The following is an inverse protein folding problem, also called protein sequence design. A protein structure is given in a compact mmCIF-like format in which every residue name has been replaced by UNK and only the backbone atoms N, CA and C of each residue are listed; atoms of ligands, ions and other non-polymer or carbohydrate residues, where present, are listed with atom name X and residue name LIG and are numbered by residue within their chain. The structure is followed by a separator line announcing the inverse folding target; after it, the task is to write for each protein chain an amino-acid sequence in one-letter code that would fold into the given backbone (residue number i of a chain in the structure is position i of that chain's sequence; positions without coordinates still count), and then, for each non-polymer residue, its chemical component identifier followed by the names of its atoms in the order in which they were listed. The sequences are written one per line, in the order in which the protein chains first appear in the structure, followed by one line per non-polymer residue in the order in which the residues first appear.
data_IF_731384375152
#
_entry.id   IF_731384375152
#
_cell.length_a   1.000
_cell.length_b   1.000
_cell.length_c   1.000
_cell.angle_alpha   90.00
_cell.angle_beta   90.00
_cell.angle_gamma   90.00
#
_symmetry.space_group_name_H-M   'P 1'
#
loop_
_entity.id
_entity.type
_entity.pdbx_description
1 polymer ?
#
# COMPACT_ATOMS: atom_id res chain seq x y z
N UNK A 1 8.20 12.58 12.05
CA UNK A 1 9.38 13.61 11.07
C UNK A 1 8.55 12.73 9.62
N UNK A 2 7.19 13.55 9.33
CA UNK A 2 6.61 12.84 7.65
C UNK A 2 7.86 13.56 6.61
N UNK A 3 8.88 12.55 6.09
CA UNK A 3 9.59 13.02 4.58
C UNK A 3 8.64 13.00 3.45
N UNK A 4 8.25 14.66 3.51
CA UNK A 4 6.81 14.70 2.33
C UNK A 4 7.45 14.29 1.35
N UNK A 5 7.00 13.99 0.12
CA UNK A 5 7.24 13.40 -1.26
C UNK A 5 7.70 14.82 -2.22
N UNK A 6 7.34 15.76 -1.74
CA UNK A 6 7.79 17.30 -2.01
C UNK A 6 8.87 17.52 -1.76
N UNK A 7 10.06 17.29 -0.44
CA UNK A 7 11.06 17.30 -0.03
C UNK A 7 12.10 17.20 -0.62
N UNK A 8 11.86 15.19 -0.95
CA UNK A 8 12.92 14.42 -2.00
C UNK A 8 12.97 15.06 -3.26
N UNK A 9 11.82 15.61 -4.00
CA UNK A 9 12.04 16.13 -5.32
C UNK A 9 12.57 17.52 -5.68
N UNK A 10 12.77 18.39 -4.47
CA UNK A 10 13.31 19.54 -4.38
C UNK A 10 14.76 19.11 -3.97
N UNK A 11 15.28 18.04 -2.89
CA UNK A 11 16.36 17.46 -2.36
C UNK A 11 16.97 17.28 -4.03
N UNK A 12 16.69 16.54 -4.98
CA UNK A 12 16.95 16.14 -5.99
C UNK A 12 17.18 17.22 -7.31
N UNK A 13 16.35 18.35 -7.12
CA UNK A 13 16.69 20.11 -7.93
C UNK A 13 17.77 20.32 -7.59
N UNK A 14 18.06 20.61 -6.14
CA UNK A 14 18.67 21.07 -5.73
C UNK A 14 20.00 20.67 -5.16
N UNK A 15 20.42 19.44 -5.59
CA UNK A 15 22.00 18.45 -5.87
C UNK A 15 22.90 19.28 -7.20
N UNK A 16 23.96 19.26 -7.21
CA UNK A 16 24.82 19.48 -8.07
C UNK A 16 24.85 18.38 -9.10
N UNK A 17 25.42 18.69 -10.05
CA UNK A 17 25.04 17.67 -11.35
C UNK A 17 26.85 16.80 -10.09
N UNK A 18 27.80 17.43 -9.94
CA UNK A 18 28.69 16.95 -9.40
C UNK A 18 28.70 15.64 -8.73
N UNK A 19 27.43 15.94 -7.39
CA UNK A 19 27.05 14.87 -6.48
C UNK A 19 26.59 13.73 -6.95
N UNK A 20 25.51 13.80 -8.08
CA UNK A 20 25.03 13.12 -9.04
C UNK A 20 25.64 12.07 -9.34
N UNK A 21 27.25 12.64 -10.19
CA UNK A 21 28.10 12.04 -11.24
C UNK A 21 28.49 11.05 -10.08
N UNK A 22 29.33 11.56 -9.12
CA UNK A 22 30.28 10.59 -8.26
C UNK A 22 29.17 10.17 -6.94
N UNK A 23 27.74 9.64 -6.80
CA UNK A 23 27.43 9.01 -6.42
C UNK A 23 26.31 8.59 -6.72
N UNK A 24 26.34 7.31 -7.55
CA UNK A 24 25.64 6.07 -8.46
C UNK A 24 24.31 5.62 -7.49
N UNK A 25 24.69 5.35 -6.17
CA UNK A 25 23.79 5.48 -5.31
C UNK A 25 22.21 5.99 -5.11
N UNK A 26 22.51 7.40 -5.45
CA UNK A 26 21.56 8.73 -5.31
C UNK A 26 20.69 8.07 -6.39
N UNK A 27 21.26 8.42 -7.58
CA UNK A 27 20.61 7.86 -9.08
C UNK A 27 19.54 6.39 -8.44
N UNK A 28 19.96 5.53 -8.22
CA UNK A 28 19.17 4.16 -7.67
C UNK A 28 18.51 4.63 -6.91
N UNK A 29 18.64 5.64 -6.17
CA UNK A 29 17.36 5.91 -4.79
C UNK A 29 16.56 6.66 -5.74
N UNK A 30 16.86 7.38 -6.63
CA UNK A 30 16.02 8.00 -7.59
C UNK A 30 15.15 7.63 -8.26
N UNK A 31 16.19 6.37 -8.76
CA UNK A 31 14.56 5.22 -9.70
C UNK A 31 13.83 4.48 -9.42
N UNK A 32 14.02 4.23 -7.56
CA UNK A 32 12.86 3.72 -6.93
C UNK A 32 11.91 4.59 -6.77
N UNK A 33 12.29 5.93 -6.43
CA UNK A 33 11.35 6.86 -5.93
C UNK A 33 10.34 7.08 -7.03
N UNK A 34 11.37 7.31 -8.08
CA UNK A 34 10.16 7.46 -10.12
C UNK A 34 9.25 6.40 -9.99
N UNK A 35 9.90 4.89 -10.00
CA UNK A 35 9.15 3.97 -9.93
C UNK A 35 7.84 3.95 -8.68
N UNK A 36 7.97 4.63 -7.72
CA UNK A 36 7.20 4.41 -6.21
C UNK A 36 6.07 5.69 -6.72
N UNK A 37 5.92 6.28 -7.49
CA UNK A 37 5.34 7.75 -8.15
C UNK A 37 4.43 6.76 -9.16
N UNK A 38 5.24 5.96 -10.05
CA UNK A 38 4.13 5.08 -11.12
C UNK A 38 3.48 4.60 -10.20
N UNK A 39 3.83 4.38 -9.14
CA UNK A 39 3.22 2.82 -8.71
C UNK A 39 3.53 1.90 -9.37
N UNK A 40 4.91 1.79 -9.63
CA UNK A 40 5.29 0.38 -10.77
C UNK A 40 6.12 -0.52 -9.70
N UNK A 41 5.85 -1.41 -9.18
CA UNK A 41 6.06 -2.44 -8.33
C UNK A 41 7.22 -3.46 -8.37
N UNK A 42 6.67 -3.55 -10.33
CA UNK A 42 8.30 -4.40 -10.74
C UNK A 42 8.95 -3.88 -10.77
N UNK A 43 9.41 -2.48 -11.32
CA UNK A 43 10.12 -1.29 -11.24
C UNK A 43 10.82 -1.03 -10.18
N UNK A 44 9.94 -0.88 -8.91
CA UNK A 44 11.05 -0.76 -7.54
C UNK A 44 11.95 -2.14 -7.43
N UNK A 45 11.07 -3.32 -7.36
CA UNK A 45 11.72 -4.31 -6.86
C UNK A 45 13.19 -4.76 -8.24
N UNK A 46 12.99 -4.12 -9.29
CA UNK A 46 14.17 -4.43 -9.97
C UNK A 46 15.40 -3.09 -10.18
N UNK A 47 14.83 -2.14 -9.97
CA UNK A 47 15.52 -0.93 -9.24
C UNK A 47 16.22 -1.08 -7.93
N UNK A 48 15.83 -1.75 -6.60
CA UNK A 48 16.16 -2.35 -6.06
C UNK A 48 17.45 -3.38 -5.69
N UNK A 49 17.54 -4.43 -6.50
CA UNK A 49 17.84 -5.60 -6.80
C UNK A 49 19.33 -4.90 -7.77
N UNK A 50 18.67 -3.98 -8.96
CA UNK A 50 19.57 -4.19 -9.94
C UNK A 50 20.81 -3.33 -9.71
N UNK A 51 20.84 -2.56 -8.31
CA UNK A 51 21.49 -1.56 -7.38
C UNK A 51 22.36 -2.55 -6.07
N UNK A 52 23.78 -2.78 -6.58
CA UNK A 52 24.94 -2.94 -5.22
C UNK A 52 24.73 -1.91 -3.88
N UNK A 53 23.84 -1.68 -3.03
CA UNK A 53 23.45 -1.80 -1.93
C UNK A 53 24.33 -1.49 -1.48
N UNK A 54 25.34 -0.40 -0.58
CA UNK A 54 25.85 -0.73 0.61
C UNK A 54 25.25 -1.41 1.85
N UNK A 55 26.01 -2.57 2.66
CA UNK A 55 24.95 -2.70 3.47
C UNK A 55 23.90 -2.25 4.61
N UNK A 56 24.36 -0.96 5.21
CA UNK A 56 23.54 0.23 5.50
C UNK A 56 22.13 0.71 4.81
N UNK A 57 22.75 0.57 3.65
CA UNK A 57 21.51 0.78 2.68
C UNK A 57 20.30 -0.34 2.48
N UNK A 58 21.21 -1.33 2.32
CA UNK A 58 20.36 -2.45 1.64
C UNK A 58 19.09 -3.07 2.70
N UNK A 59 19.66 -2.91 4.08
CA UNK A 59 18.86 -3.05 5.12
C UNK A 59 17.49 -2.43 5.23
N UNK A 60 17.98 -0.74 5.31
CA UNK A 60 16.54 0.33 5.02
C UNK A 60 16.51 0.06 3.44
N UNK A 61 16.14 0.21 2.28
CA UNK A 61 15.67 -0.46 1.20
C UNK A 61 14.96 -1.96 1.38
N UNK A 62 15.28 -3.06 1.53
CA UNK A 62 14.45 -4.27 2.08
C UNK A 62 13.37 -3.69 3.47
N UNK A 63 13.63 -3.44 4.49
CA UNK A 63 12.68 -2.83 5.15
C UNK A 63 11.84 -1.38 4.61
N UNK A 64 11.81 -0.86 3.64
CA UNK A 64 11.15 -0.35 3.13
C UNK A 64 10.51 -0.74 2.34
N UNK A 65 10.49 -1.94 1.20
CA UNK A 65 9.89 -2.67 0.42
C UNK A 65 9.27 -3.52 1.41
N UNK A 66 9.21 -4.11 1.99
CA UNK A 66 8.76 -4.96 3.39
C UNK A 66 7.61 -3.89 3.45
N UNK A 67 7.48 -2.64 3.96
CA UNK A 67 6.68 -1.73 4.81
C UNK A 67 5.93 -0.94 3.29
N UNK A 68 6.19 -1.72 2.50
CA UNK A 68 5.56 -0.74 1.25
C UNK A 68 4.25 -2.00 0.78
N UNK A 69 5.43 -2.97 0.90
CA UNK A 69 3.98 -4.21 0.72
C UNK A 69 3.10 -4.34 1.62
N UNK A 70 3.26 -4.23 2.75
CA UNK A 70 1.95 -4.40 3.71
C UNK A 70 1.38 -3.08 3.56
N UNK A 71 1.67 -1.97 3.54
CA UNK A 71 0.72 -0.90 3.13
C UNK A 71 -0.21 -1.35 1.85
N UNK A 72 0.11 -1.90 0.76
CA UNK A 72 -0.49 -2.63 -0.37
C UNK A 72 -1.18 -3.61 -0.24
N UNK A 73 -0.85 -4.40 0.66
CA UNK A 73 -1.77 -5.51 1.09
C UNK A 73 -2.76 -5.28 2.32
N UNK A 74 -2.46 -3.97 2.96
CA UNK A 74 -3.83 -3.21 3.81
C UNK A 74 -4.94 -2.90 2.64
N UNK A 75 -4.20 -1.79 1.95
CA UNK A 75 -4.93 -1.43 0.98
C UNK A 75 -5.75 -2.17 0.20
N UNK A 76 -5.10 -3.42 -0.54
CA UNK A 76 -6.21 -4.36 -0.57
C UNK A 76 -7.21 -5.17 0.19
N UNK A 77 -7.08 -5.30 1.25
CA UNK A 77 -7.95 -6.29 2.20
C UNK A 77 -9.33 -5.03 2.34
N UNK A 78 -8.47 -3.52 2.76
CA UNK A 78 -9.69 -2.82 2.92
C UNK A 78 -10.50 -2.31 1.54
N UNK A 79 -10.02 -2.28 0.32
CA UNK A 79 -10.87 -1.82 -1.06
C UNK A 79 -11.71 -3.25 -1.53
N UNK A 80 -10.71 -4.34 -0.94
CA UNK A 80 -11.37 -5.81 -2.00
C UNK A 80 -12.37 -6.46 -1.21
N UNK A 81 -12.99 -6.61 -1.43
CA UNK A 81 -13.79 -8.15 -0.90
C UNK A 81 -13.01 -9.26 -1.67
N UNK A 82 -13.07 -9.29 -2.78
CA UNK A 82 -12.86 -10.17 -3.57
C UNK A 82 -11.63 -9.74 -4.61
N UNK A 83 -10.97 -10.31 -5.03
CA UNK A 83 -9.30 -9.88 -6.03
C UNK A 83 -9.25 -11.23 -6.60
N UNK A 84 -8.84 -10.87 -7.56
CA UNK A 84 -8.12 -11.92 -8.91
C UNK A 84 -6.72 -11.94 -8.35
N UNK A 85 -6.20 -13.39 -8.19
CA UNK A 85 -4.61 -13.98 -7.85
C UNK A 85 -3.74 -12.85 -8.56
N UNK A 86 -3.76 -12.76 -10.18
CA UNK A 86 -3.05 -11.53 -11.23
C UNK A 86 -2.99 -10.10 -10.79
N UNK A 87 -3.96 -10.01 -10.29
CA UNK A 87 -4.37 -8.19 -9.78
C UNK A 87 -3.27 -8.38 -8.53
N UNK A 88 -3.49 -9.13 -7.37
CA UNK A 88 -2.46 -8.96 -6.20
C UNK A 88 -0.77 -9.28 -6.54
N UNK A 89 -0.91 -9.84 -7.64
CA UNK A 89 0.78 -10.16 -8.17
C UNK A 89 1.11 -8.70 -8.74
N UNK A 90 -0.10 -8.86 -9.50
CA UNK A 90 0.86 -7.12 -9.94
C UNK A 90 0.84 -6.23 -8.98
N UNK A 91 -0.11 -6.04 -8.01
CA UNK A 91 0.12 -4.66 -6.95
C UNK A 91 1.34 -5.44 -5.94
N UNK A 92 1.60 -6.46 -5.48
CA UNK A 92 3.06 -7.38 -4.91
C UNK A 92 4.14 -6.99 -5.37
N UNK A 93 4.00 -6.83 -7.16
CA UNK A 93 5.35 -7.30 -8.20
C UNK A 93 5.93 -8.32 -7.21
N UNK A 94 4.98 -9.81 -7.29
CA UNK A 94 5.51 -10.97 -7.36
C UNK A 94 4.99 -12.07 -7.84
N UNK A 95 5.52 -13.50 -8.00
CA UNK A 95 4.17 -14.33 -8.79
C UNK A 95 3.27 -14.48 -8.16
N UNK A 96 2.00 -15.20 -9.10
CA UNK A 96 0.91 -15.57 -8.24
C UNK A 96 0.88 -16.49 -7.28
N UNK A 97 1.84 -17.59 -7.50
CA UNK A 97 2.40 -18.41 -6.42
C UNK A 97 2.47 -17.66 -5.24
N UNK A 98 3.72 -17.01 -5.06
CA UNK A 98 3.77 -15.84 -4.13
C UNK A 98 2.57 -14.86 -3.24
N UNK A 99 2.22 -14.33 -4.15
CA UNK A 99 0.53 -13.87 -4.02
C UNK A 99 -0.02 -14.36 -3.23
N UNK A 100 -0.16 -15.55 -3.57
CA UNK A 100 -1.12 -16.43 -3.12
C UNK A 100 -0.62 -17.05 -1.62
N UNK A 101 0.35 -17.30 -1.46
CA UNK A 101 1.11 -18.12 -0.29
C UNK A 101 0.83 -16.86 0.49
N UNK A 102 1.39 -15.92 0.52
CA UNK A 102 1.17 -14.84 1.13
C UNK A 102 0.00 -14.22 1.89
N UNK A 103 -1.00 -14.00 0.68
CA UNK A 103 -2.96 -13.76 0.98
C UNK A 103 -2.96 -15.06 2.16
N UNK A 104 -2.63 -16.26 1.81
CA UNK A 104 -3.02 -17.74 2.41
C UNK A 104 -2.34 -17.39 3.81
N UNK A 105 -1.33 -17.19 4.37
CA UNK A 105 -0.72 -16.57 5.10
C UNK A 105 -0.93 -16.00 5.99
N UNK A 106 -1.39 -14.92 5.25
CA UNK A 106 -2.10 -13.26 6.07
C UNK A 106 -4.02 -13.51 6.72
N UNK A 107 -4.62 -15.26 6.05
CA UNK A 107 -5.85 -15.59 6.53
C UNK A 107 -7.05 -14.87 5.21
N UNK A 108 -6.29 -15.17 4.25
CA UNK A 108 -7.28 -14.62 3.21
C UNK A 108 -7.54 -16.28 2.51
N UNK A 109 -8.42 -16.39 2.15
CA UNK A 109 -9.15 -17.63 1.25
C UNK A 109 -8.84 -17.44 -0.48
N UNK A 110 -8.33 -18.70 -0.54
CA UNK A 110 -8.33 -18.85 -2.50
C UNK A 110 -9.44 -19.71 -2.69
N UNK A 111 -10.09 -19.23 -3.97
CA UNK A 111 -10.80 -20.09 -4.57
C UNK A 111 -10.13 -20.35 -5.87
N UNK A 112 -9.65 -21.48 -5.99
CA UNK A 112 -8.71 -21.67 -7.18
C UNK A 112 -9.55 -22.57 -8.40
N UNK A 113 -10.69 -22.14 -8.24
CA UNK A 113 -11.69 -22.68 -9.37
C UNK A 113 -12.07 -21.08 -10.06
N UNK A 114 -12.06 -19.90 -9.58
CA UNK A 114 -12.31 -18.58 -10.27
C UNK A 114 -10.66 -18.17 -10.24
N UNK A 115 -10.35 -18.29 -9.64
CA UNK A 115 -8.14 -17.89 -8.97
C UNK A 115 -8.79 -16.61 -9.02
N UNK A 116 -9.43 -16.25 -7.50
CA UNK A 116 -9.35 -15.44 -6.82
C UNK A 116 -9.78 -15.62 -5.06
N UNK A 117 -9.06 -14.71 -4.62
CA UNK A 117 -8.89 -14.10 -3.27
C UNK A 117 -9.62 -13.56 -2.65
N UNK A 118 -10.37 -14.04 -1.91
CA UNK A 118 -11.68 -13.46 -0.94
C UNK A 118 -10.91 -13.08 0.18
N UNK A 119 -10.95 -11.57 0.52
CA UNK A 119 -10.31 -11.27 1.42
C UNK A 119 -10.93 -11.23 2.59
N UNK A 120 -10.15 -11.57 3.58
CA UNK A 120 -10.90 -12.00 4.80
C UNK A 120 -10.60 -10.62 5.67
N UNK A 121 -11.59 -9.52 5.92
CA UNK A 121 -11.38 -8.61 6.12
C UNK A 121 -11.27 -8.99 7.99
N UNK A 122 -11.12 -8.22 8.21
CA UNK A 122 -11.16 -8.31 9.69
C UNK A 122 -12.31 -7.55 10.38
N UNK A 123 -13.63 -8.19 11.14
CA UNK A 123 -14.82 -7.84 11.53
C UNK A 123 -14.75 -6.61 11.50
N UNK A 124 -14.84 -5.57 10.38
CA UNK A 124 -15.49 -3.97 10.73
C UNK A 124 -16.83 -4.24 11.99
N UNK A 125 -16.45 -4.52 13.13
CA UNK A 125 -17.81 -4.44 13.88
C UNK A 125 -19.01 -3.94 13.37
N UNK A 126 -19.80 -4.71 12.45
CA UNK A 126 -21.28 -4.69 12.75
C UNK A 126 -22.05 -4.19 13.55
N UNK A 127 -21.59 -3.21 14.08
CA UNK A 127 -22.83 -2.73 14.99
C UNK A 127 -22.84 -1.00 15.05
N UNK A 128 -22.90 -0.44 13.77
CA UNK A 128 -24.16 0.34 13.62
C UNK A 128 -25.44 -0.05 14.15
N UNK A 129 -25.53 -0.53 15.65
CA UNK A 129 -26.97 -0.66 15.89
C UNK A 129 -27.28 0.67 15.99
N UNK A 130 -28.52 1.08 14.85
CA UNK A 130 -28.67 1.95 14.55
C UNK A 130 -29.93 2.49 15.64
N UNK A 131 -29.05 3.66 16.66
CA UNK A 131 -29.37 3.89 18.35
C UNK A 131 -30.78 4.28 18.16
N UNK A 132 -31.90 3.75 18.45
CA UNK A 132 -33.10 3.83 18.26
C UNK A 132 -33.07 5.51 18.81
N UNK A 133 -32.37 5.60 19.90
CA UNK A 133 -32.20 6.91 20.36
C UNK A 133 -31.93 7.87 19.14
N UNK A 134 -31.41 8.10 17.88
CA UNK A 134 -31.81 9.22 16.87
C UNK A 134 -33.11 9.41 16.14
N UNK A 135 -34.16 8.16 16.31
CA UNK A 135 -35.84 8.33 15.85
C UNK A 135 -36.14 8.84 16.67
N UNK A 136 -36.48 8.48 17.68
CA UNK A 136 -36.70 9.62 18.98
C UNK A 136 -36.79 10.94 18.81
N UNK A 137 -35.26 11.17 18.79
CA UNK A 137 -35.05 12.76 18.29
C UNK A 137 -35.55 13.31 17.18
N UNK A 138 -36.41 12.76 15.44
CA UNK A 138 -36.73 12.98 14.96
C UNK A 138 -38.33 13.14 14.97
N UNK A 139 -38.80 12.61 16.32
CA UNK A 139 -40.45 12.66 16.74
C UNK A 139 -40.38 13.91 17.63
N UNK A 140 -39.52 14.14 18.63
CA UNK A 140 -39.28 15.52 19.08
C UNK A 140 -39.45 17.35 18.62
N UNK A 141 -38.43 16.80 17.12
CA UNK A 141 -38.27 17.96 16.14
C UNK A 141 -39.73 17.99 15.69
N UNK A 142 -40.12 17.14 15.20
CA UNK A 142 -41.60 17.64 14.40
C UNK A 142 -43.11 17.88 15.59
N UNK A 143 -42.98 17.68 16.89
CA UNK A 143 -43.61 17.67 17.72
C UNK A 143 -43.20 19.61 17.89
N UNK A 144 -42.20 20.50 17.96
CA UNK A 144 -41.92 21.63 17.91
C UNK A 144 -41.96 22.38 16.96
N UNK A 145 -42.59 22.05 16.05
CA UNK A 145 -42.78 22.79 14.51
C UNK A 145 -44.23 22.85 14.93
N UNK A 146 -45.35 22.73 15.27
CA UNK A 146 -46.71 22.50 15.66
C UNK A 146 -47.13 23.52 16.22
N UNK A 147 -46.39 24.80 16.69
CA UNK A 147 -47.15 25.40 17.45
C UNK A 147 -46.04 27.00 17.76
#
# INVERSE_FOLDING_TARGET
MTLSRNSARFFWKSLPQEVKDTRPELAAVWRIGQCLWKRDYAGVNTAAQGFEWGPDLADFITAFLESYRQRIFKLLTSAYSTIRVADVAHFMGMSEEDATNYAVQNGWSLDAAAKMLTVKKPKSQTNQKLDASKLQRLTECVFHLEN
#
